data_IF_560841817979
#
_entry.id   IF_560841817979
#
_cell.length_a   1.000
_cell.length_b   1.000
_cell.length_c   1.000
_cell.angle_alpha   90.00
_cell.angle_beta   90.00
_cell.angle_gamma   90.00
#
_symmetry.space_group_name_H-M   'P 1'
#
loop_
_entity.id
_entity.type
_entity.pdbx_description
1 polymer ?
2 non-polymer ?
3 non-polymer ?
4 water ?
#
# COMPACT_ATOMS: atom_id res chain seq x y z
N UNK A 1 -28.74 7.87 9.15
CA UNK A 1 -28.37 6.52 8.61
C UNK A 1 -27.66 6.55 7.26
N UNK A 2 -27.06 5.42 6.90
CA UNK A 2 -26.32 5.27 5.65
C UNK A 2 -27.32 4.90 4.57
N UNK A 3 -27.29 5.63 3.47
CA UNK A 3 -28.28 5.43 2.40
C UNK A 3 -28.05 4.14 1.61
N UNK A 4 -29.05 3.82 0.79
CA UNK A 4 -29.04 2.60 -0.05
C UNK A 4 -27.83 2.48 -0.99
N UNK A 5 -27.59 3.51 -1.80
CA UNK A 5 -26.45 3.52 -2.71
C UNK A 5 -25.10 3.59 -1.97
N UNK A 6 -25.11 4.02 -0.71
CA UNK A 6 -23.89 4.04 0.09
C UNK A 6 -23.57 2.62 0.57
N UNK A 7 -24.57 1.92 1.06
CA UNK A 7 -24.45 0.50 1.35
C UNK A 7 -24.01 -0.27 0.10
N UNK A 8 -24.54 0.13 -1.06
CA UNK A 8 -24.22 -0.48 -2.35
C UNK A 8 -22.72 -0.28 -2.66
N UNK A 9 -22.21 0.92 -2.36
CA UNK A 9 -20.83 1.30 -2.66
C UNK A 9 -19.79 0.51 -1.87
N UNK A 10 -20.00 0.44 -0.57
CA UNK A 10 -19.16 -0.28 0.37
C UNK A 10 -19.13 -1.76 -0.01
N UNK A 11 -20.31 -2.31 -0.29
CA UNK A 11 -20.45 -3.71 -0.57
C UNK A 11 -19.66 -4.15 -1.81
N UNK A 12 -19.59 -3.30 -2.84
CA UNK A 12 -18.79 -3.61 -4.01
C UNK A 12 -17.28 -3.49 -3.77
N UNK A 13 -16.91 -2.57 -2.89
CA UNK A 13 -15.51 -2.44 -2.44
C UNK A 13 -15.08 -3.62 -1.55
N UNK A 14 -15.96 -4.05 -0.64
CA UNK A 14 -15.62 -5.14 0.28
C UNK A 14 -15.53 -6.44 -0.46
N UNK A 15 -16.23 -6.48 -1.57
CA UNK A 15 -16.26 -7.62 -2.39
C UNK A 15 -14.99 -7.72 -3.18
N UNK A 16 -14.60 -6.61 -3.80
CA UNK A 16 -13.37 -6.57 -4.59
C UNK A 16 -12.14 -6.74 -3.72
N UNK A 17 -12.21 -6.25 -2.47
CA UNK A 17 -11.17 -6.52 -1.51
C UNK A 17 -11.05 -8.02 -1.29
N UNK A 18 -12.13 -8.69 -0.91
CA UNK A 18 -12.01 -10.10 -0.57
C UNK A 18 -11.63 -10.97 -1.77
N UNK A 19 -12.12 -10.64 -2.96
CA UNK A 19 -11.75 -11.40 -4.15
C UNK A 19 -10.26 -11.33 -4.51
N UNK A 20 -9.60 -10.22 -4.16
CA UNK A 20 -8.28 -9.92 -4.68
C UNK A 20 -7.17 -9.70 -3.66
N UNK A 21 -7.46 -9.88 -2.39
CA UNK A 21 -6.44 -9.63 -1.38
C UNK A 21 -6.29 -10.92 -0.66
N UNK A 22 -5.25 -11.65 -1.01
CA UNK A 22 -4.93 -12.88 -0.31
C UNK A 22 -4.16 -12.52 0.95
N UNK A 23 -4.89 -12.55 2.06
CA UNK A 23 -4.36 -12.04 3.33
C UNK A 23 -3.29 -12.96 3.92
N UNK A 24 -3.28 -14.20 3.46
CA UNK A 24 -2.31 -15.21 3.93
C UNK A 24 -1.11 -15.36 3.00
N UNK A 25 -1.11 -14.65 1.86
CA UNK A 25 -0.02 -14.67 0.84
C UNK A 25 0.31 -16.06 0.29
N UNK A 26 -0.64 -16.98 0.38
CA UNK A 26 -0.52 -18.36 -0.13
C UNK A 26 0.13 -18.52 -1.49
N UNK A 27 -0.10 -17.58 -2.39
CA UNK A 27 0.34 -17.67 -3.77
C UNK A 27 1.55 -16.83 -4.09
N UNK A 28 2.25 -16.36 -3.06
CA UNK A 28 3.53 -15.70 -3.26
C UNK A 28 4.57 -16.80 -3.18
N UNK A 29 5.07 -17.21 -4.34
CA UNK A 29 6.11 -18.24 -4.40
C UNK A 29 7.18 -17.88 -5.48
N UNK A 30 8.18 -18.73 -5.66
CA UNK A 30 9.15 -18.55 -6.74
C UNK A 30 9.90 -17.23 -6.62
N UNK A 31 9.94 -16.66 -5.42
CA UNK A 31 10.55 -15.33 -5.20
C UNK A 31 12.03 -15.48 -4.90
N UNK A 32 12.80 -14.53 -5.39
CA UNK A 32 14.23 -14.49 -5.12
C UNK A 32 14.48 -14.26 -3.64
N UNK A 33 15.61 -14.79 -3.15
CA UNK A 33 16.11 -14.60 -1.77
C UNK A 33 17.57 -14.13 -1.82
N UNK A 34 18.03 -13.38 -0.80
CA UNK A 34 19.43 -12.96 -0.74
C UNK A 34 20.40 -14.14 -0.68
N UNK A 35 21.22 -14.30 -1.72
CA UNK A 35 22.16 -15.41 -1.83
C UNK A 35 23.22 -15.38 -0.74
N UNK A 60 25.38 6.46 -3.37
CA UNK A 60 25.86 7.49 -2.46
C UNK A 60 24.75 7.97 -1.50
N UNK A 61 23.54 8.09 -2.02
CA UNK A 61 22.35 8.35 -1.20
C UNK A 61 21.70 7.00 -0.91
N UNK A 62 21.70 6.66 0.37
CA UNK A 62 21.51 5.31 0.90
C UNK A 62 21.19 5.39 2.40
N UNK A 63 21.02 6.63 2.88
CA UNK A 63 20.26 6.88 4.08
C UNK A 63 18.80 6.58 3.72
N UNK A 64 18.45 6.90 2.46
CA UNK A 64 17.21 6.45 1.83
C UNK A 64 16.85 5.03 2.26
N UNK A 65 17.79 4.10 2.05
CA UNK A 65 17.57 2.66 2.28
C UNK A 65 17.78 2.16 3.71
N UNK A 66 18.78 2.70 4.40
CA UNK A 66 19.18 2.18 5.71
C UNK A 66 18.15 2.44 6.82
N UNK A 67 17.30 3.43 6.59
CA UNK A 67 16.17 3.71 7.46
C UNK A 67 15.08 2.63 7.34
N UNK A 68 15.22 1.76 6.34
CA UNK A 68 14.17 0.81 5.95
C UNK A 68 14.59 -0.65 6.13
N UNK A 69 15.69 -0.84 6.83
CA UNK A 69 16.22 -2.15 7.13
C UNK A 69 15.17 -3.05 7.82
N UNK A 70 15.02 -4.27 7.31
CA UNK A 70 14.16 -5.33 7.87
C UNK A 70 14.86 -6.70 7.81
N UNK A 71 14.50 -7.56 8.76
CA UNK A 71 14.91 -8.95 8.78
C UNK A 71 13.72 -9.78 8.28
N UNK A 72 14.00 -10.93 7.67
CA UNK A 72 13.01 -11.70 6.98
C UNK A 72 12.88 -13.05 7.66
N UNK A 73 11.67 -13.62 7.72
CA UNK A 73 11.47 -14.95 8.29
C UNK A 73 10.51 -15.80 7.48
N UNK A 74 10.90 -17.05 7.18
CA UNK A 74 10.05 -17.99 6.43
C UNK A 74 9.76 -19.21 7.23
N UNK A 75 8.49 -19.40 7.58
CA UNK A 75 8.08 -20.57 8.33
C UNK A 75 7.70 -21.65 7.33
N UNK A 76 8.31 -22.82 7.45
CA UNK A 76 8.04 -23.86 6.49
C UNK A 76 6.71 -24.48 6.83
N UNK A 77 6.06 -25.06 5.80
CA UNK A 77 4.90 -25.96 5.92
C UNK A 77 5.10 -27.02 7.02
N UNK A 78 6.32 -27.55 7.05
CA UNK A 78 6.79 -28.59 7.97
C UNK A 78 7.13 -28.16 9.39
N UNK A 79 7.29 -26.85 9.62
CA UNK A 79 7.68 -26.37 10.97
C UNK A 79 9.07 -25.73 11.05
N UNK A 80 9.87 -25.94 10.01
CA UNK A 80 11.16 -25.27 9.89
C UNK A 80 11.00 -23.75 9.83
N UNK A 81 12.08 -23.04 10.15
CA UNK A 81 12.09 -21.58 10.12
C UNK A 81 13.43 -21.18 9.56
N UNK A 82 13.41 -20.40 8.47
CA UNK A 82 14.61 -19.71 7.93
C UNK A 82 14.63 -18.24 8.36
N UNK A 83 15.79 -17.69 8.68
CA UNK A 83 15.93 -16.29 9.12
C UNK A 83 17.01 -15.50 8.41
N UNK A 84 16.75 -14.24 8.11
CA UNK A 84 17.75 -13.38 7.49
C UNK A 84 17.97 -12.13 8.32
N UNK A 85 19.20 -11.97 8.80
CA UNK A 85 19.67 -10.73 9.40
C UNK A 85 20.53 -10.06 8.33
N UNK A 86 20.12 -8.85 7.89
CA UNK A 86 20.88 -8.12 6.85
C UNK A 86 22.22 -7.58 7.35
N UNK A 87 23.15 -7.32 6.43
CA UNK A 87 24.44 -6.76 6.81
C UNK A 87 24.34 -5.29 7.17
N UNK A 88 24.87 -4.92 8.34
CA UNK A 88 25.07 -3.49 8.66
C UNK A 88 26.30 -2.94 7.93
N UNK A 89 26.10 -2.33 6.77
CA UNK A 89 27.20 -1.83 5.94
C UNK A 89 27.90 -0.64 6.56
N UNK A 90 29.19 -0.48 6.23
CA UNK A 90 29.84 0.84 6.32
C UNK A 90 30.40 1.14 4.93
N UNK A 91 30.63 0.06 4.16
CA UNK A 91 31.21 0.07 2.80
C UNK A 91 30.19 0.45 1.73
N UNK A 92 30.01 -0.41 0.72
CA UNK A 92 29.00 -0.16 -0.34
C UNK A 92 28.71 -1.28 -1.33
N UNK A 93 27.45 -1.75 -1.33
CA UNK A 93 26.89 -2.76 -2.28
C UNK A 93 25.93 -3.80 -1.64
N UNK A 94 26.10 -4.01 -0.34
CA UNK A 94 25.38 -5.01 0.43
C UNK A 94 24.02 -4.50 0.89
N UNK A 95 23.80 -3.20 0.72
CA UNK A 95 22.49 -2.60 0.96
C UNK A 95 21.47 -3.14 -0.03
N UNK A 96 21.93 -3.64 -1.17
CA UNK A 96 21.04 -4.13 -2.20
C UNK A 96 20.67 -5.61 -2.05
N UNK A 97 21.32 -6.32 -1.15
CA UNK A 97 21.12 -7.77 -1.02
C UNK A 97 19.66 -8.19 -1.00
N UNK A 98 18.77 -7.33 -0.50
CA UNK A 98 17.33 -7.64 -0.44
C UNK A 98 16.40 -7.03 -1.51
N UNK A 99 16.93 -6.26 -2.47
CA UNK A 99 16.05 -5.65 -3.47
C UNK A 99 15.41 -6.61 -4.46
N UNK A 100 16.16 -7.63 -4.93
CA UNK A 100 15.47 -8.58 -5.80
C UNK A 100 14.20 -9.11 -5.15
N UNK A 101 14.30 -9.58 -3.90
CA UNK A 101 13.13 -10.09 -3.16
C UNK A 101 12.01 -9.07 -2.99
N UNK A 102 12.38 -7.87 -2.59
CA UNK A 102 11.42 -6.81 -2.40
C UNK A 102 10.72 -6.52 -3.72
N UNK A 103 11.49 -6.46 -4.81
CA UNK A 103 10.91 -6.33 -6.16
C UNK A 103 9.94 -7.48 -6.50
N UNK A 104 10.12 -8.65 -5.90
CA UNK A 104 9.20 -9.76 -6.13
C UNK A 104 7.92 -9.61 -5.31
N UNK A 105 8.05 -9.12 -4.07
CA UNK A 105 6.90 -8.82 -3.22
C UNK A 105 6.01 -7.75 -3.86
N UNK A 106 6.67 -6.70 -4.35
CA UNK A 106 5.99 -5.57 -4.92
C UNK A 106 5.23 -5.93 -6.17
N UNK A 107 5.85 -6.73 -7.04
CA UNK A 107 5.14 -7.24 -8.20
C UNK A 107 3.89 -8.01 -7.77
N UNK A 108 4.06 -8.94 -6.84
CA UNK A 108 2.94 -9.75 -6.39
C UNK A 108 1.83 -8.89 -5.79
N UNK A 109 2.24 -7.83 -5.10
CA UNK A 109 1.28 -6.88 -4.55
C UNK A 109 0.55 -6.09 -5.62
N UNK A 110 1.32 -5.50 -6.53
CA UNK A 110 0.75 -4.71 -7.60
C UNK A 110 -0.27 -5.51 -8.42
N UNK A 111 -0.01 -6.80 -8.65
CA UNK A 111 -0.97 -7.65 -9.34
C UNK A 111 -2.31 -7.74 -8.56
N UNK A 112 -2.25 -7.82 -7.24
CA UNK A 112 -3.48 -7.89 -6.46
C UNK A 112 -4.21 -6.58 -6.55
N UNK A 113 -3.45 -5.49 -6.59
CA UNK A 113 -3.99 -4.13 -6.63
C UNK A 113 -4.73 -3.87 -7.96
N UNK A 114 -4.15 -4.39 -9.05
CA UNK A 114 -4.74 -4.25 -10.38
C UNK A 114 -6.03 -5.04 -10.44
N UNK A 115 -5.99 -6.30 -9.98
CA UNK A 115 -7.19 -7.12 -9.89
C UNK A 115 -8.28 -6.41 -9.09
N UNK A 116 -7.86 -5.68 -8.07
CA UNK A 116 -8.84 -5.03 -7.24
C UNK A 116 -9.52 -3.94 -8.02
N UNK A 117 -8.75 -3.11 -8.70
CA UNK A 117 -9.32 -2.02 -9.46
C UNK A 117 -10.27 -2.51 -10.54
N UNK A 118 -9.84 -3.51 -11.32
CA UNK A 118 -10.63 -4.03 -12.46
C UNK A 118 -11.98 -4.71 -12.08
N UNK A 119 -12.09 -5.17 -10.84
CA UNK A 119 -13.31 -5.77 -10.31
C UNK A 119 -14.31 -4.71 -9.82
N UNK A 120 -13.92 -3.43 -9.88
CA UNK A 120 -14.83 -2.33 -9.54
C UNK A 120 -15.44 -1.68 -10.79
N UNK A 121 -16.77 -1.68 -10.83
CA UNK A 121 -17.57 -1.14 -11.92
C UNK A 121 -17.28 0.33 -12.15
N UNK A 122 -17.16 1.09 -11.08
CA UNK A 122 -16.83 2.48 -11.24
C UNK A 122 -15.56 2.61 -12.03
N UNK A 123 -14.58 1.74 -11.75
CA UNK A 123 -13.28 1.72 -12.44
C UNK A 123 -13.37 1.16 -13.86
N UNK A 124 -13.94 -0.04 -14.04
CA UNK A 124 -14.09 -0.63 -15.38
C UNK A 124 -14.66 0.39 -16.36
N UNK A 125 -15.63 1.16 -15.90
CA UNK A 125 -16.39 2.08 -16.76
C UNK A 125 -15.66 3.37 -17.16
N UNK A 126 -14.49 3.65 -16.58
CA UNK A 126 -13.63 4.73 -17.09
C UNK A 126 -12.95 4.26 -18.40
N UNK A 127 -12.57 5.20 -19.30
CA UNK A 127 -11.77 4.81 -20.45
C UNK A 127 -10.43 4.15 -20.08
N UNK A 128 -9.99 3.20 -20.91
CA UNK A 128 -8.80 2.41 -20.65
C UNK A 128 -7.59 3.28 -20.33
N UNK A 129 -7.38 4.32 -21.14
CA UNK A 129 -6.28 5.28 -20.91
C UNK A 129 -6.34 5.92 -19.53
N UNK A 130 -7.55 5.98 -18.95
CA UNK A 130 -7.72 6.53 -17.62
C UNK A 130 -7.43 5.48 -16.55
N UNK A 131 -7.90 4.25 -16.80
CA UNK A 131 -7.54 3.09 -15.98
C UNK A 131 -6.01 3.04 -15.78
N UNK A 132 -5.26 2.86 -16.86
CA UNK A 132 -3.79 2.92 -16.81
C UNK A 132 -3.31 4.12 -15.98
N UNK A 133 -3.82 5.31 -16.26
CA UNK A 133 -3.27 6.49 -15.58
C UNK A 133 -3.52 6.52 -14.06
N UNK A 134 -4.74 6.19 -13.62
CA UNK A 134 -5.09 6.12 -12.19
C UNK A 134 -4.23 5.11 -11.42
N UNK A 135 -4.13 3.91 -11.97
CA UNK A 135 -3.22 2.87 -11.49
C UNK A 135 -1.76 3.32 -11.33
N UNK A 136 -1.17 3.88 -12.37
CA UNK A 136 0.26 4.28 -12.27
C UNK A 136 0.46 5.29 -11.14
N UNK A 137 -0.59 5.98 -10.71
CA UNK A 137 -0.43 6.98 -9.67
C UNK A 137 -0.58 6.44 -8.27
N UNK A 138 -1.54 5.54 -8.10
CA UNK A 138 -1.97 5.04 -6.78
C UNK A 138 -1.46 3.65 -6.41
N UNK A 139 -0.94 2.90 -7.37
CA UNK A 139 -0.48 1.52 -7.09
C UNK A 139 0.34 1.35 -5.80
N UNK A 140 1.35 2.19 -5.63
CA UNK A 140 2.15 2.18 -4.41
C UNK A 140 1.30 2.42 -3.12
N UNK A 141 0.39 3.39 -3.17
CA UNK A 141 -0.43 3.80 -2.02
C UNK A 141 -1.40 2.71 -1.55
N UNK A 142 -2.05 2.09 -2.51
CA UNK A 142 -3.00 1.00 -2.29
C UNK A 142 -2.26 -0.16 -1.65
N UNK A 143 -1.04 -0.32 -2.12
CA UNK A 143 -0.18 -1.37 -1.66
C UNK A 143 0.26 -1.16 -0.21
N UNK A 144 0.72 0.04 0.11
CA UNK A 144 1.08 0.43 1.46
C UNK A 144 -0.15 0.37 2.37
N UNK A 145 -1.29 0.78 1.85
CA UNK A 145 -2.52 0.63 2.59
C UNK A 145 -2.80 -0.85 2.93
N UNK A 146 -2.55 -1.77 2.01
CA UNK A 146 -2.83 -3.17 2.31
C UNK A 146 -1.87 -3.71 3.37
N UNK A 147 -0.57 -3.37 3.23
CA UNK A 147 0.46 -3.83 4.18
C UNK A 147 0.17 -3.37 5.59
N UNK A 148 -0.43 -2.20 5.72
CA UNK A 148 -0.83 -1.75 7.03
C UNK A 148 -1.75 -2.71 7.77
N UNK A 149 -2.60 -3.43 7.06
CA UNK A 149 -3.51 -4.33 7.74
C UNK A 149 -2.80 -5.55 8.31
N UNK A 150 -1.60 -5.87 7.81
CA UNK A 150 -0.82 -7.03 8.29
C UNK A 150 0.34 -6.60 9.20
N UNK A 151 0.50 -5.30 9.40
CA UNK A 151 1.49 -4.72 10.32
C UNK A 151 1.08 -4.92 11.76
N UNK A 152 2.07 -5.21 12.61
CA UNK A 152 1.91 -5.40 14.03
C UNK A 152 2.75 -4.34 14.74
N UNK A 153 2.11 -3.29 15.24
CA UNK A 153 2.82 -2.15 15.83
C UNK A 153 3.55 -2.48 17.15
N UNK A 154 3.01 -3.43 17.94
CA UNK A 154 3.68 -3.89 19.16
C UNK A 154 5.12 -4.37 18.84
N UNK A 155 5.25 -5.20 17.81
CA UNK A 155 6.50 -5.86 17.49
C UNK A 155 7.22 -5.26 16.26
N UNK A 156 6.67 -4.23 15.65
CA UNK A 156 7.24 -3.59 14.48
C UNK A 156 7.42 -4.51 13.30
N UNK A 157 6.49 -5.45 13.09
CA UNK A 157 6.62 -6.43 11.99
C UNK A 157 5.39 -6.56 11.08
N UNK A 158 5.63 -6.82 9.80
CA UNK A 158 4.57 -7.13 8.86
C UNK A 158 4.41 -8.63 8.74
N UNK A 159 3.29 -9.16 9.20
CA UNK A 159 3.08 -10.58 9.13
C UNK A 159 2.40 -10.97 7.81
N UNK A 160 3.19 -11.44 6.86
CA UNK A 160 2.65 -11.84 5.57
C UNK A 160 2.53 -13.35 5.41
N UNK A 161 1.58 -13.94 6.14
CA UNK A 161 1.37 -15.39 6.08
C UNK A 161 2.59 -16.05 6.66
N UNK A 162 3.32 -16.79 5.82
CA UNK A 162 4.58 -17.46 6.23
C UNK A 162 5.82 -16.58 6.27
N UNK A 163 5.86 -15.48 5.51
CA UNK A 163 6.90 -14.44 5.68
C UNK A 163 6.62 -13.50 6.86
N UNK A 164 7.65 -13.05 7.55
CA UNK A 164 7.54 -11.90 8.44
C UNK A 164 8.66 -10.95 8.14
N UNK A 165 8.37 -9.66 8.10
CA UNK A 165 9.40 -8.67 7.89
C UNK A 165 9.44 -7.83 9.11
N UNK A 166 10.55 -7.91 9.80
CA UNK A 166 10.67 -7.29 11.09
C UNK A 166 11.65 -6.16 11.03
N UNK A 167 11.22 -5.00 11.50
CA UNK A 167 12.07 -3.82 11.55
C UNK A 167 13.25 -4.09 12.46
N UNK A 168 14.44 -3.84 11.93
CA UNK A 168 15.68 -4.11 12.64
C UNK A 168 15.78 -3.47 14.02
N UNK A 175 15.62 2.93 18.26
CA UNK A 175 15.01 3.40 19.50
C UNK A 175 13.69 4.12 19.23
N UNK A 176 12.78 3.45 18.50
CA UNK A 176 11.52 4.05 18.01
C UNK A 176 11.77 5.28 17.13
N UNK A 177 11.98 5.02 15.82
CA UNK A 177 12.23 6.09 14.84
C UNK A 177 11.14 6.27 13.76
N UNK A 178 10.17 7.06 14.16
CA UNK A 178 9.08 7.53 13.33
C UNK A 178 9.58 8.76 12.57
N UNK A 179 10.90 8.82 12.41
CA UNK A 179 11.56 9.86 11.64
C UNK A 179 11.53 9.52 10.17
N UNK A 180 11.44 8.23 9.86
CA UNK A 180 11.23 7.80 8.50
C UNK A 180 9.72 7.89 8.21
N UNK A 181 9.32 8.81 7.32
CA UNK A 181 7.91 9.13 7.08
C UNK A 181 7.04 7.90 6.83
N UNK A 182 7.56 6.96 6.05
CA UNK A 182 6.90 5.69 5.78
C UNK A 182 6.60 4.92 7.05
N UNK A 183 7.55 4.87 7.96
CA UNK A 183 7.38 4.15 9.21
C UNK A 183 6.38 4.83 10.15
N UNK A 184 6.51 6.13 10.31
CA UNK A 184 5.54 6.96 11.05
C UNK A 184 4.16 6.84 10.44
N UNK A 185 4.10 6.63 9.14
CA UNK A 185 2.81 6.39 8.50
C UNK A 185 2.15 5.10 9.02
N UNK A 186 2.88 3.98 9.04
CA UNK A 186 2.27 2.74 9.49
C UNK A 186 1.86 2.77 10.95
N UNK A 187 2.73 3.34 11.78
CA UNK A 187 2.45 3.43 13.21
C UNK A 187 1.22 4.29 13.49
N UNK A 188 1.20 5.49 12.93
CA UNK A 188 0.09 6.41 13.14
C UNK A 188 -1.23 5.86 12.66
N UNK A 189 -1.21 5.22 11.49
CA UNK A 189 -2.41 4.69 10.86
C UNK A 189 -2.98 3.48 11.59
N UNK A 190 -2.08 2.59 12.03
CA UNK A 190 -2.47 1.46 12.87
C UNK A 190 -3.15 1.95 14.14
N UNK A 191 -2.61 3.02 14.71
CA UNK A 191 -3.15 3.56 15.96
C UNK A 191 -4.65 3.85 15.85
N UNK A 192 -5.13 4.23 14.67
CA UNK A 192 -6.51 4.67 14.50
C UNK A 192 -7.48 3.52 14.53
N UNK A 193 -6.94 2.31 14.45
CA UNK A 193 -7.73 1.07 14.52
C UNK A 193 -8.95 1.01 13.59
N UNK A 194 -8.72 1.24 12.30
CA UNK A 194 -9.82 1.29 11.34
C UNK A 194 -10.45 -0.08 11.11
N UNK A 195 -11.69 -0.08 10.62
CA UNK A 195 -12.36 -1.28 10.21
C UNK A 195 -11.93 -1.59 8.76
N UNK A 196 -12.15 -2.84 8.35
CA UNK A 196 -11.91 -3.24 6.98
C UNK A 196 -12.62 -2.30 6.00
N UNK A 197 -13.85 -1.89 6.32
CA UNK A 197 -14.60 -0.99 5.44
C UNK A 197 -13.93 0.35 5.28
N UNK A 198 -13.39 0.90 6.37
CA UNK A 198 -12.59 2.14 6.30
C UNK A 198 -11.31 2.01 5.47
N UNK A 199 -10.67 0.84 5.53
CA UNK A 199 -9.50 0.59 4.70
C UNK A 199 -9.81 0.53 3.22
N UNK A 200 -10.83 -0.21 2.87
CA UNK A 200 -11.18 -0.34 1.46
C UNK A 200 -11.65 1.01 0.88
N UNK A 201 -12.32 1.83 1.68
CA UNK A 201 -12.76 3.14 1.17
C UNK A 201 -11.61 4.11 0.99
N UNK A 202 -10.65 4.04 1.91
CA UNK A 202 -9.40 4.76 1.79
C UNK A 202 -8.72 4.38 0.51
N UNK A 203 -8.62 3.07 0.26
CA UNK A 203 -8.14 2.55 -1.03
C UNK A 203 -8.88 3.14 -2.24
N UNK A 204 -10.20 3.33 -2.14
CA UNK A 204 -11.01 3.98 -3.18
C UNK A 204 -10.69 5.45 -3.39
N UNK A 205 -10.67 6.22 -2.32
CA UNK A 205 -10.39 7.65 -2.46
C UNK A 205 -9.03 7.84 -3.15
N UNK A 206 -8.03 7.14 -2.64
CA UNK A 206 -6.69 7.16 -3.23
C UNK A 206 -6.67 6.73 -4.71
N UNK A 207 -7.33 5.60 -5.03
CA UNK A 207 -7.44 5.11 -6.41
C UNK A 207 -8.02 6.13 -7.39
N UNK A 208 -9.16 6.71 -7.00
CA UNK A 208 -9.86 7.67 -7.84
C UNK A 208 -9.46 9.11 -7.50
N UNK A 209 -8.19 9.44 -7.71
CA UNK A 209 -7.70 10.80 -7.52
C UNK A 209 -7.67 11.55 -8.85
N UNK A 210 -8.32 12.72 -8.88
CA UNK A 210 -8.51 13.42 -10.17
C UNK A 210 -7.22 13.99 -10.72
N UNK A 211 -6.27 14.25 -9.83
CA UNK A 211 -5.01 14.92 -10.16
C UNK A 211 -3.84 13.95 -10.30
N UNK A 212 -3.90 13.08 -11.28
CA UNK A 212 -2.75 12.22 -11.62
C UNK A 212 -2.46 12.40 -13.11
N UNK A 213 -1.19 12.73 -13.46
CA UNK A 213 -0.70 12.83 -14.85
C UNK A 213 -1.50 12.02 -15.89
N UNK A 214 -2.04 12.71 -16.90
CA UNK A 214 -2.76 12.07 -18.01
C UNK A 214 -4.17 11.53 -17.73
N UNK A 215 -4.88 12.15 -16.79
CA UNK A 215 -6.25 11.73 -16.52
C UNK A 215 -7.19 12.61 -17.31
N UNK A 216 -7.82 12.04 -18.32
CA UNK A 216 -8.62 12.82 -19.24
C UNK A 216 -9.93 13.20 -18.61
N UNK A 217 -10.60 12.22 -17.99
CA UNK A 217 -11.90 12.44 -17.36
C UNK A 217 -11.78 12.94 -15.92
N UNK A 218 -11.25 14.16 -15.75
CA UNK A 218 -11.09 14.73 -14.40
C UNK A 218 -12.38 15.06 -13.62
N UNK A 219 -13.50 15.27 -14.34
CA UNK A 219 -14.76 15.61 -13.69
C UNK A 219 -15.41 14.37 -13.07
N UNK A 220 -15.48 13.31 -13.87
CA UNK A 220 -16.03 12.02 -13.42
C UNK A 220 -15.27 11.53 -12.19
N UNK A 221 -13.97 11.32 -12.37
CA UNK A 221 -13.07 10.82 -11.32
C UNK A 221 -13.22 11.70 -10.07
N UNK A 222 -13.46 12.99 -10.26
CA UNK A 222 -13.74 13.85 -9.12
C UNK A 222 -15.10 13.66 -8.43
N UNK A 223 -16.19 13.46 -9.18
CA UNK A 223 -17.44 13.17 -8.47
C UNK A 223 -17.39 11.83 -7.80
N UNK A 224 -16.76 10.86 -8.46
CA UNK A 224 -16.51 9.53 -7.89
C UNK A 224 -15.76 9.57 -6.57
N UNK A 225 -14.63 10.27 -6.52
CA UNK A 225 -13.89 10.44 -5.26
C UNK A 225 -14.73 11.05 -4.14
N UNK A 226 -15.42 12.16 -4.44
CA UNK A 226 -16.32 12.81 -3.50
C UNK A 226 -17.42 11.86 -2.97
N UNK A 227 -17.90 10.96 -3.81
CA UNK A 227 -18.93 10.06 -3.31
C UNK A 227 -18.34 9.02 -2.36
N UNK A 228 -17.11 8.57 -2.64
CA UNK A 228 -16.38 7.71 -1.70
C UNK A 228 -16.10 8.40 -0.37
N UNK A 229 -15.58 9.64 -0.44
CA UNK A 229 -15.38 10.46 0.77
C UNK A 229 -16.64 10.64 1.60
N UNK A 230 -17.75 11.01 0.96
CA UNK A 230 -19.04 11.19 1.63
C UNK A 230 -19.42 9.91 2.35
N UNK A 231 -19.33 8.78 1.63
CA UNK A 231 -19.64 7.46 2.17
C UNK A 231 -18.78 7.16 3.42
N UNK A 232 -17.53 7.61 3.39
CA UNK A 232 -16.62 7.33 4.50
C UNK A 232 -17.06 8.12 5.71
N UNK A 233 -17.47 9.35 5.42
CA UNK A 233 -17.84 10.33 6.40
C UNK A 233 -19.05 9.80 7.12
N UNK A 234 -20.03 9.32 6.37
CA UNK A 234 -21.25 8.82 6.97
C UNK A 234 -20.98 7.56 7.76
N UNK A 235 -20.25 6.63 7.15
CA UNK A 235 -19.92 5.37 7.81
C UNK A 235 -19.34 5.61 9.20
N UNK A 236 -18.47 6.60 9.30
CA UNK A 236 -17.88 7.01 10.59
C UNK A 236 -18.94 7.64 11.54
N UNK A 237 -19.71 8.63 11.04
CA UNK A 237 -20.75 9.27 11.85
C UNK A 237 -21.72 8.23 12.43
N UNK A 238 -22.02 7.21 11.63
CA UNK A 238 -22.97 6.13 11.97
C UNK A 238 -22.42 4.97 12.77
N UNK A 239 -21.15 4.62 12.60
CA UNK A 239 -20.64 3.42 13.25
C UNK A 239 -19.68 3.65 14.42
N UNK A 240 -19.18 4.88 14.57
CA UNK A 240 -18.20 5.23 15.60
C UNK A 240 -18.62 6.46 16.43
N UNK A 241 -19.54 6.25 17.38
CA UNK A 241 -20.13 7.37 18.10
C UNK A 241 -19.28 7.83 19.30
N UNK A 242 -18.24 7.05 19.63
CA UNK A 242 -17.42 7.35 20.80
C UNK A 242 -16.33 8.44 20.56
N UNK A 243 -16.12 9.31 21.58
CA UNK A 243 -15.25 10.51 21.57
C UNK A 243 -13.79 10.28 21.23
N UNK A 244 -13.40 9.04 21.00
CA UNK A 244 -12.04 8.76 20.57
C UNK A 244 -12.04 8.83 19.06
N UNK A 245 -13.24 8.71 18.49
CA UNK A 245 -13.40 8.65 17.04
C UNK A 245 -13.97 9.95 16.48
N UNK A 246 -13.79 11.02 17.26
CA UNK A 246 -14.04 12.38 16.80
C UNK A 246 -12.87 12.79 15.90
N UNK A 247 -13.22 13.43 14.79
CA UNK A 247 -12.25 13.88 13.79
C UNK A 247 -11.53 12.74 13.06
N UNK A 248 -12.01 11.51 13.23
CA UNK A 248 -11.40 10.40 12.54
C UNK A 248 -11.42 10.63 11.01
N UNK A 249 -12.56 11.01 10.46
CA UNK A 249 -12.66 11.21 9.03
C UNK A 249 -11.62 12.20 8.54
N UNK A 250 -11.36 13.20 9.37
CA UNK A 250 -10.39 14.23 9.00
C UNK A 250 -8.97 13.71 9.14
N UNK A 251 -8.72 12.93 10.20
CA UNK A 251 -7.41 12.29 10.42
C UNK A 251 -7.05 11.37 9.24
N UNK A 252 -7.98 10.48 8.91
CA UNK A 252 -7.85 9.63 7.73
C UNK A 252 -7.54 10.47 6.48
N UNK A 253 -8.27 11.57 6.30
CA UNK A 253 -8.09 12.35 5.08
C UNK A 253 -6.69 12.93 5.05
N UNK A 254 -6.17 13.36 6.20
CA UNK A 254 -4.81 13.91 6.32
C UNK A 254 -3.77 12.83 6.07
N UNK A 255 -4.05 11.64 6.59
CA UNK A 255 -3.23 10.46 6.38
C UNK A 255 -3.05 10.21 4.89
N UNK A 256 -4.16 10.32 4.15
CA UNK A 256 -4.11 10.13 2.70
C UNK A 256 -3.31 11.21 2.00
N UNK A 257 -3.33 12.43 2.55
CA UNK A 257 -2.54 13.52 1.97
C UNK A 257 -1.07 13.23 2.20
N UNK A 258 -0.77 12.78 3.43
CA UNK A 258 0.58 12.42 3.81
C UNK A 258 1.11 11.36 2.86
N UNK A 259 0.28 10.36 2.61
CA UNK A 259 0.65 9.20 1.85
C UNK A 259 1.00 9.53 0.39
N UNK A 260 0.43 10.61 -0.11
CA UNK A 260 0.62 11.06 -1.49
C UNK A 260 1.99 11.70 -1.60
N UNK A 261 2.35 12.40 -0.53
CA UNK A 261 3.66 13.03 -0.36
C UNK A 261 4.75 11.97 -0.28
N UNK A 262 4.51 10.93 0.51
CA UNK A 262 5.42 9.79 0.64
C UNK A 262 5.55 9.01 -0.67
N UNK A 263 4.45 8.89 -1.40
CA UNK A 263 4.46 8.25 -2.72
C UNK A 263 5.45 8.94 -3.68
N UNK A 264 5.46 10.27 -3.67
CA UNK A 264 6.28 11.05 -4.59
C UNK A 264 7.76 10.97 -4.18
N UNK A 265 8.01 10.94 -2.88
CA UNK A 265 9.37 10.87 -2.39
C UNK A 265 9.97 9.52 -2.75
N UNK A 266 9.15 8.47 -2.64
CA UNK A 266 9.52 7.10 -2.96
C UNK A 266 9.85 6.86 -4.43
N UNK A 267 9.09 7.50 -5.34
CA UNK A 267 9.40 7.43 -6.78
C UNK A 267 10.82 7.94 -7.04
N UNK A 268 11.12 9.14 -6.51
CA UNK A 268 12.46 9.71 -6.60
C UNK A 268 13.55 8.76 -6.02
N UNK A 269 13.36 8.23 -4.82
CA UNK A 269 14.29 7.24 -4.30
C UNK A 269 14.46 6.10 -5.28
N UNK A 270 13.35 5.55 -5.76
CA UNK A 270 13.38 4.36 -6.62
C UNK A 270 14.07 4.61 -7.96
N UNK A 271 13.86 5.80 -8.54
CA UNK A 271 14.51 6.16 -9.77
C UNK A 271 16.01 6.27 -9.56
N UNK A 272 16.42 6.80 -8.40
CA UNK A 272 17.84 6.83 -8.04
C UNK A 272 18.49 5.43 -7.96
N UNK A 273 17.78 4.44 -7.41
CA UNK A 273 18.26 3.04 -7.40
C UNK A 273 18.38 2.46 -8.81
N UNK A 274 17.45 2.81 -9.70
CA UNK A 274 17.48 2.40 -11.10
C UNK A 274 18.67 3.02 -11.84
N UNK A 275 19.00 4.27 -11.53
CA UNK A 275 20.18 4.96 -12.09
C UNK A 275 21.47 4.15 -11.94
N UNK A 276 21.66 3.55 -10.77
CA UNK A 276 22.86 2.80 -10.41
C UNK A 276 22.72 1.28 -10.58
N UNK A 277 21.51 0.77 -10.43
CA UNK A 277 21.27 -0.65 -10.66
C UNK A 277 19.83 -0.93 -11.09
N UNK A 278 19.64 -1.66 -12.20
CA UNK A 278 18.26 -2.07 -12.49
C UNK A 278 17.81 -3.13 -11.49
N UNK A 279 16.68 -2.93 -10.84
CA UNK A 279 16.08 -4.01 -10.01
C UNK A 279 14.63 -4.27 -10.41
N UNK A 280 13.96 -3.21 -10.87
CA UNK A 280 12.55 -3.23 -11.15
C UNK A 280 12.15 -4.29 -12.18
N UNK A 281 11.22 -5.16 -11.76
CA UNK A 281 10.61 -6.13 -12.63
C UNK A 281 9.90 -5.42 -13.80
N UNK A 282 9.63 -6.14 -14.91
CA UNK A 282 8.84 -5.52 -15.99
C UNK A 282 7.65 -4.69 -15.50
N UNK A 283 6.80 -5.26 -14.65
CA UNK A 283 5.57 -4.59 -14.16
C UNK A 283 5.86 -3.30 -13.39
N UNK A 284 6.93 -3.29 -12.61
CA UNK A 284 7.37 -2.08 -11.95
C UNK A 284 7.84 -1.00 -12.92
N UNK A 285 8.39 -1.43 -14.06
CA UNK A 285 8.83 -0.52 -15.12
C UNK A 285 7.59 0.07 -15.78
N UNK A 286 6.61 -0.79 -16.02
CA UNK A 286 5.31 -0.38 -16.55
C UNK A 286 4.61 0.67 -15.66
N UNK A 287 4.59 0.48 -14.34
CA UNK A 287 3.89 1.42 -13.44
C UNK A 287 4.65 2.70 -13.06
N UNK A 288 5.98 2.62 -12.92
CA UNK A 288 6.82 3.79 -12.61
C UNK A 288 7.22 4.58 -13.83
N UNK A 289 6.86 4.10 -15.02
CA UNK A 289 7.00 4.89 -16.23
C UNK A 289 8.37 4.80 -16.88
N UNK A 290 8.71 3.59 -17.33
CA UNK A 290 9.97 3.26 -18.05
C UNK A 290 9.85 1.99 -18.95
X LIG B 1 13.01 -3.06 -6.06
X LIG B 1 12.41 -2.16 -4.61
X LIG B 1 13.09 -1.03 -4.18
X LIG B 1 11.28 -2.61 -3.94
X LIG B 1 10.82 -1.92 -2.84
X LIG B 1 11.50 -0.79 -2.40
X LIG B 1 12.63 -0.35 -3.08
X LIG B 1 11.02 -0.05 -1.20
X LIG B 1 9.50 -0.10 -1.23
X LIG B 1 11.42 1.32 -1.30
X LIG B 1 11.64 -0.62 0.09
X LIG B 1 13.12 -0.30 0.16
X LIG B 1 11.53 -2.14 0.20
X LIG B 1 10.97 0.07 1.27
X LIG B 1 9.48 0.19 1.24
X LIG B 1 8.92 0.67 -0.05
X LIG B 1 8.83 -1.00 1.75
X LIG B 1 8.05 -1.66 1.05
X LIG B 1 9.16 -1.43 3.17
X LIG B 1 9.07 -0.26 4.16
X LIG B 1 9.77 -0.54 5.49
X LIG B 1 7.64 0.24 4.40
X LIG B 1 8.40 -2.59 3.58
X LIG B 1 8.99 -3.72 3.99
X LIG B 1 10.21 -3.86 4.09
X LIG B 1 8.05 -4.84 4.37
X LIG B 1 7.06 -5.16 3.25
X LIG B 1 6.37 -3.97 2.86
X LIG B 1 6.05 -6.16 3.79
X LIG B 1 7.69 -5.69 1.97
X LIG C 1 -2.00 -9.82 -4.12
X LIG C 1 -3.10 -10.64 -4.43
X LIG C 1 -1.99 -9.45 -2.64
X LIG C 1 -2.59 -10.44 -1.83
X LIG C 1 -2.55 -8.05 -2.38
X LIG C 1 -1.99 -7.02 -3.19
#
# INVERSE_FOLDING_TARGET
GLTEEQRMMIRELMDAQMKTFDTTFSHFKNFRLPGVLSSGCELPESLQAPSREEAAKWSQVRKDLCSLKVSLQLRGEDGSVWNYKPPADSGGKEIFSLLPHMADMSTYMFKGIISFAKVISYFRDLPIEDQISLLKGAAFELCQLRFNTVFNAETGTWECGRLSYCLEDTAGGFQQLLLEPMLKFHYMLKKLQLHEEEYVLMQAISLFSPDRPGVLQHRVVDQLQEQFAITLKSYIECNRPQPAHRFLFLKIMAMLTELRSINAQHTQRLLRIQDIHPFATPLMQELFGI
2Q4 CL C6 C3 C4 C2 C5 C1 C12 C9 O28 C13 C14 C15 C11 N24 C10 C7 O26 C21 C22 C17 C16 N25 C8 O27 C20 C23 O29 C19 C18
GOL C1 O1 C2 O2 C3 O3
#
